data_IF_133157365781
#
_entry.id   IF_133157365781
#
_cell.length_a   1.000
_cell.length_b   1.000
_cell.length_c   1.000
_cell.angle_alpha   90.00
_cell.angle_beta   90.00
_cell.angle_gamma   90.00
#
_symmetry.space_group_name_H-M   'P 1'
#
loop_
_entity.id
_entity.type
_entity.pdbx_description
1 polymer ?
#
# COMPACT_ATOMS: atom_id res chain seq x y z
N UNK A 1 10.20 -15.83 -48.74
CA UNK A 1 10.67 -14.74 -47.95
C UNK A 1 9.63 -13.54 -47.28
N UNK A 2 8.69 -13.37 -48.12
CA UNK A 2 7.93 -12.67 -47.16
C UNK A 2 6.40 -13.55 -46.08
N UNK A 3 6.78 -14.81 -46.14
CA UNK A 3 5.61 -15.57 -45.28
C UNK A 3 6.20 -15.69 -44.41
N UNK A 4 7.62 -16.14 -44.22
CA UNK A 4 8.26 -16.05 -42.87
C UNK A 4 8.87 -14.63 -42.36
N UNK A 5 8.80 -13.60 -43.01
CA UNK A 5 8.63 -12.49 -42.16
C UNK A 5 7.50 -12.10 -41.74
N UNK A 6 6.00 -12.52 -42.13
CA UNK A 6 4.70 -12.56 -41.27
C UNK A 6 4.63 -13.74 -40.42
N UNK A 7 5.14 -14.65 -40.56
CA UNK A 7 5.11 -15.84 -39.42
C UNK A 7 6.00 -15.25 -38.23
N UNK A 8 6.96 -14.61 -38.58
CA UNK A 8 7.96 -14.13 -37.21
C UNK A 8 7.12 -12.99 -36.89
N UNK A 9 6.75 -12.01 -37.22
CA UNK A 9 6.02 -10.56 -37.22
C UNK A 9 4.87 -11.06 -36.01
N UNK A 10 4.04 -12.26 -36.55
CA UNK A 10 2.90 -12.75 -35.47
C UNK A 10 3.60 -13.76 -34.22
N UNK A 11 4.39 -14.10 -34.40
CA UNK A 11 5.47 -15.00 -33.08
C UNK A 11 5.90 -13.45 -31.97
N UNK A 12 6.26 -12.50 -32.72
CA UNK A 12 6.21 -11.29 -31.89
C UNK A 12 5.58 -10.62 -31.12
N UNK A 13 4.36 -10.44 -32.19
CA UNK A 13 3.36 -9.73 -31.35
C UNK A 13 2.25 -10.59 -30.34
N UNK A 14 2.28 -12.16 -30.80
CA UNK A 14 1.73 -12.79 -29.29
C UNK A 14 2.56 -12.74 -28.29
N UNK A 15 3.75 -12.73 -28.33
CA UNK A 15 4.97 -12.68 -27.12
C UNK A 15 5.02 -11.51 -26.31
N UNK A 16 5.17 -9.93 -27.28
CA UNK A 16 4.53 -8.91 -26.75
C UNK A 16 3.33 -8.69 -25.55
N UNK A 17 2.47 -9.75 -26.45
CA UNK A 17 0.76 -8.95 -25.62
C UNK A 17 1.02 -10.14 -24.43
N UNK A 18 1.54 -11.19 -24.43
CA UNK A 18 1.53 -12.19 -23.15
C UNK A 18 2.78 -11.21 -22.32
N UNK A 19 3.71 -10.94 -22.69
CA UNK A 19 4.65 -10.16 -21.80
C UNK A 19 3.82 -8.74 -21.00
N UNK A 20 2.99 -8.08 -21.72
CA UNK A 20 2.12 -6.99 -21.28
C UNK A 20 1.07 -7.57 -20.46
N UNK A 21 0.77 -8.78 -20.62
CA UNK A 21 -0.58 -9.01 -19.81
C UNK A 21 0.38 -9.58 -18.46
N UNK A 22 1.41 -10.30 -18.42
CA UNK A 22 2.15 -10.55 -17.12
C UNK A 22 2.44 -9.17 -16.61
N UNK A 23 3.04 -8.53 -17.15
CA UNK A 23 3.49 -6.94 -16.36
C UNK A 23 2.34 -6.36 -15.96
N UNK A 24 1.20 -6.73 -16.45
CA UNK A 24 -0.13 -5.70 -15.92
C UNK A 24 -0.53 -6.52 -14.52
N UNK A 25 -1.23 -8.20 -14.92
CA UNK A 25 -0.97 -8.69 -13.45
C UNK A 25 -0.04 -8.91 -12.08
N UNK A 26 1.02 -8.51 -12.57
CA UNK A 26 2.22 -8.20 -11.52
C UNK A 26 1.92 -7.05 -10.64
N UNK A 27 1.59 -5.83 -11.60
CA UNK A 27 1.43 -4.59 -11.39
C UNK A 27 0.70 -4.36 -10.31
N UNK A 28 -0.88 -5.15 -10.55
CA UNK A 28 -2.17 -5.48 -9.63
C UNK A 28 -1.89 -5.55 -8.78
N UNK A 29 -0.72 -7.49 -8.50
CA UNK A 29 -1.07 -7.79 -7.13
C UNK A 29 -0.20 -7.26 -6.25
N UNK A 30 1.05 -6.60 -6.72
CA UNK A 30 1.89 -5.68 -5.32
C UNK A 30 1.02 -4.40 -5.59
N UNK A 31 0.22 -4.06 -5.88
CA UNK A 31 -0.46 -2.76 -5.42
C UNK A 31 -1.36 -3.00 -4.25
N UNK A 32 -2.28 -4.45 -4.63
CA UNK A 32 -2.81 -4.95 -3.67
C UNK A 32 -2.68 -5.34 -2.51
N UNK A 33 -0.82 -5.93 -2.49
CA UNK A 33 -0.31 -6.17 -1.50
C UNK A 33 0.20 -5.10 -0.61
N UNK A 34 0.20 -3.89 -1.51
CA UNK A 34 0.69 -2.78 -0.68
C UNK A 34 -0.61 -2.31 0.15
N UNK A 35 -1.53 -1.95 -0.65
CA UNK A 35 -3.19 -2.11 0.54
C UNK A 35 -3.16 -2.77 1.49
N UNK A 36 -3.01 -4.12 1.45
CA UNK A 36 -2.87 -5.16 2.88
C UNK A 36 -2.08 -4.57 3.55
N UNK A 37 -0.78 -4.09 3.61
CA UNK A 37 0.29 -3.51 4.16
C UNK A 37 -0.10 -2.66 4.90
N UNK A 38 -1.06 -1.27 4.14
CA UNK A 38 -1.24 -0.22 4.41
C UNK A 38 -2.78 -0.30 5.74
N UNK A 39 -3.79 -0.96 5.68
CA UNK A 39 -4.64 -1.68 6.29
C UNK A 39 -4.13 -2.36 7.41
N UNK A 40 -3.14 -3.32 7.46
CA UNK A 40 -2.88 -3.55 8.58
C UNK A 40 -2.13 -2.65 9.53
N UNK A 41 -1.21 -1.82 8.95
CA UNK A 41 -0.39 -1.05 9.31
C UNK A 41 -1.40 0.15 10.15
N UNK A 42 -2.55 0.50 9.21
CA UNK A 42 -3.47 1.34 10.06
C UNK A 42 -4.30 0.56 11.13
N UNK A 43 -4.57 -0.42 11.35
CA UNK A 43 -5.05 -1.17 12.10
C UNK A 43 -4.27 -1.24 13.46
N UNK A 44 -3.03 -1.57 13.19
CA UNK A 44 -1.76 -2.41 14.22
C UNK A 44 -1.36 -0.29 14.81
N UNK A 45 -1.89 0.47 14.58
CA UNK A 45 -1.86 2.55 14.94
C UNK A 45 -3.30 2.40 15.53
N UNK A 46 -4.33 1.76 15.15
CA UNK A 46 -5.59 2.10 16.16
C UNK A 46 -5.82 1.19 17.46
N UNK A 47 -5.02 -0.02 17.31
CA UNK A 47 -4.64 -0.84 18.42
C UNK A 47 -4.01 -0.12 19.13
N UNK A 48 -2.61 0.43 19.07
CA UNK A 48 -1.79 1.24 19.88
C UNK A 48 -2.26 2.31 20.57
N UNK A 49 -3.22 2.96 19.50
CA UNK A 49 -4.06 3.82 19.99
C UNK A 49 -4.80 3.72 21.19
N UNK A 50 -5.48 2.94 21.39
CA UNK A 50 -6.74 2.04 22.15
C UNK A 50 -5.59 1.29 23.14
N UNK A 51 -4.55 0.84 23.43
CA UNK A 51 -4.04 -0.12 23.97
C UNK A 51 -3.56 0.86 25.35
N UNK A 52 -3.05 2.74 25.12
CA UNK A 52 -2.64 3.41 25.82
C UNK A 52 -3.88 3.73 26.87
N UNK A 53 -3.71 3.83 28.03
CA UNK A 53 -4.47 4.47 28.74
C UNK A 53 -4.81 5.70 28.67
N UNK A 54 -3.74 6.85 28.07
CA UNK A 54 -3.82 7.93 27.66
C UNK A 54 -4.02 8.23 26.72
N UNK A 55 -4.48 7.55 25.72
CA UNK A 55 -4.31 7.82 24.29
C UNK A 55 -3.95 8.54 23.27
N UNK A 56 -2.28 8.45 23.90
CA UNK A 56 -1.02 9.49 22.93
C UNK A 56 -0.27 8.12 23.26
N UNK A 57 0.02 7.53 22.03
CA UNK A 57 1.49 6.72 21.53
C UNK A 57 2.55 7.24 22.02
N UNK A 58 3.39 6.46 22.61
CA UNK A 58 4.97 7.16 23.07
C UNK A 58 5.81 7.52 21.34
N UNK A 59 6.51 8.58 21.95
CA UNK A 59 7.14 8.41 20.45
C UNK A 59 7.89 7.76 19.77
N UNK A 60 8.77 6.90 21.03
CA UNK A 60 9.30 5.47 20.85
C UNK A 60 8.54 4.62 20.00
N UNK A 61 7.65 4.09 20.90
CA UNK A 61 6.66 3.04 19.68
C UNK A 61 6.08 3.41 18.58
N UNK A 62 5.82 4.77 17.98
CA UNK A 62 5.67 5.58 17.15
C UNK A 62 6.41 5.42 16.03
N UNK A 63 7.89 5.64 16.70
CA UNK A 63 9.09 5.70 15.33
C UNK A 63 9.25 4.12 14.92
N UNK A 64 9.57 3.14 15.90
CA UNK A 64 9.28 1.71 15.74
C UNK A 64 8.03 1.30 14.57
N UNK A 65 7.29 1.76 15.09
CA UNK A 65 5.58 0.92 13.92
C UNK A 65 6.39 2.16 12.82
N UNK A 66 6.50 3.24 12.77
CA UNK A 66 6.89 3.85 11.70
C UNK A 66 8.14 3.02 10.66
N UNK A 67 9.05 2.99 11.66
CA UNK A 67 9.93 2.20 10.50
C UNK A 67 9.71 1.00 10.38
N UNK A 68 8.90 0.21 10.81
CA UNK A 68 8.22 -1.04 10.23
C UNK A 68 7.49 -1.02 9.09
N UNK A 69 6.41 0.12 9.11
CA UNK A 69 5.59 0.22 8.34
C UNK A 69 6.01 0.96 6.49
N UNK A 70 6.96 1.77 6.84
CA UNK A 70 8.07 2.17 6.03
C UNK A 70 8.95 1.50 4.97
N UNK A 71 9.15 0.44 5.77
CA UNK A 71 9.92 -1.02 5.32
C UNK A 71 8.55 -1.51 4.41
N UNK A 72 7.62 -1.37 4.40
CA UNK A 72 6.47 -2.02 3.35
C UNK A 72 6.21 -0.83 2.85
N UNK A 73 6.06 0.16 3.27
CA UNK A 73 5.24 1.02 2.47
C UNK A 73 5.89 2.29 1.88
N UNK A 74 6.53 2.42 1.19
CA UNK A 74 7.69 3.23 0.65
C UNK A 74 7.44 4.75 0.45
N UNK A 75 7.77 6.07 1.17
CA UNK A 75 7.48 6.98 1.56
C UNK A 75 6.08 7.32 2.27
N UNK A 76 5.93 6.88 3.08
CA UNK A 76 4.93 6.08 4.18
C UNK A 76 4.82 7.86 4.87
N UNK A 77 3.37 8.37 4.69
CA UNK A 77 3.13 9.84 5.36
C UNK A 77 1.99 9.21 6.18
N UNK A 78 1.78 9.70 7.47
CA UNK A 78 0.44 9.10 8.25
C UNK A 78 0.07 10.30 9.18
N UNK A 79 -1.42 9.92 9.21
CA UNK A 79 -1.71 11.59 9.32
C UNK A 79 -2.74 10.91 10.28
N UNK A 80 -2.66 11.45 11.76
CA UNK A 80 -3.69 11.03 12.81
C UNK A 80 -4.29 11.91 13.69
N UNK A 81 -5.46 12.34 13.35
CA UNK A 81 -6.93 12.95 14.18
C UNK A 81 -7.51 12.62 14.82
N UNK A 82 -7.92 12.90 15.80
CA UNK A 82 -8.83 12.52 17.02
C UNK A 82 -9.82 13.70 17.11
N UNK A 83 -11.17 13.63 16.69
CA UNK A 83 -12.90 14.39 17.50
C UNK A 83 -13.64 13.83 18.29
N UNK A 84 -14.30 14.05 19.15
CA UNK A 84 -15.19 13.78 19.45
C UNK A 84 -15.48 12.23 19.86
N UNK A 85 -14.17 11.64 20.13
CA UNK A 85 -14.39 9.97 20.73
C UNK A 85 -14.19 9.20 19.38
N UNK A 86 -13.96 9.65 17.60
CA UNK A 86 -13.42 9.23 16.73
C UNK A 86 -12.20 9.28 16.42
N UNK A 87 -11.26 8.39 15.66
CA UNK A 87 -9.76 9.04 15.27
C UNK A 87 -10.28 8.33 13.85
N UNK A 88 -9.51 9.45 13.37
CA UNK A 88 -9.26 9.08 11.46
C UNK A 88 -7.74 8.66 11.58
N UNK A 89 -7.08 7.71 10.87
CA UNK A 89 -6.24 7.32 10.10
C UNK A 89 -5.71 7.36 8.80
N UNK A 90 -4.53 8.36 8.00
CA UNK A 90 -4.68 8.74 7.00
C UNK A 90 -3.12 8.14 6.69
N UNK A 91 -2.92 7.31 5.85
CA UNK A 91 -1.77 6.59 5.44
C UNK A 91 -1.67 7.11 3.43
N UNK A 92 -0.62 7.60 3.38
CA UNK A 92 -0.41 7.62 2.23
C UNK A 92 1.23 7.42 2.26
N UNK A 93 1.56 6.92 0.71
CA UNK A 93 2.64 6.12 0.38
C UNK A 93 2.91 6.46 -1.23
N UNK A 94 4.29 6.89 -1.74
CA UNK A 94 4.21 6.77 -3.09
C UNK A 94 3.08 8.18 -4.47
N UNK A 95 3.38 9.00 -3.79
CA UNK A 95 2.74 9.83 -4.95
C UNK A 95 0.96 9.00 -5.59
N UNK A 96 0.06 9.32 -4.63
CA UNK A 96 -1.27 9.38 -4.90
C UNK A 96 -1.76 7.90 -3.99
N UNK A 97 -1.05 7.07 -3.80
CA UNK A 97 -1.98 6.67 -2.81
C UNK A 97 -1.99 6.85 -1.56
N UNK A 98 -3.26 6.27 -1.06
CA UNK A 98 -3.59 6.34 -0.05
C UNK A 98 -4.63 5.45 0.78
N UNK A 99 -4.80 5.30 2.31
CA UNK A 99 -5.80 4.57 2.68
C UNK A 99 -6.25 5.23 3.90
N UNK A 100 -7.45 5.22 4.37
CA UNK A 100 -8.04 5.65 5.30
C UNK A 100 -8.47 4.61 5.93
N UNK A 101 -8.78 4.92 7.53
CA UNK A 101 -9.42 4.17 8.77
C UNK A 101 -10.13 5.13 9.34
N UNK A 102 -11.35 4.86 9.63
CA UNK A 102 -12.06 5.55 11.31
C UNK A 102 -12.45 4.78 12.26
N UNK A 103 -11.71 4.83 13.58
CA UNK A 103 -12.66 4.12 14.69
C UNK A 103 -12.88 4.79 15.49
N UNK A 104 -13.56 4.15 16.83
CA UNK A 104 -14.01 4.51 17.91
C UNK A 104 -12.64 4.57 18.92
N UNK A 105 -12.42 5.73 19.44
CA UNK A 105 -11.30 6.06 20.60
C UNK A 105 -11.65 5.56 21.88
#
# INVERSE_FOLDING_TARGET
MLEVLIAWSLVVLVTLLVLSLERESIQQIHQDWLYCQAMHAAANLAELYRADPKRVISSKIYQEWLKQSNHHLPQLQVQLSCDQGLCDVDLSWRQGHHYHLVFAS
#
